data_IF_884316571285
#
_entry.id   IF_884316571285
#
_cell.length_a   1.000
_cell.length_b   1.000
_cell.length_c   1.000
_cell.angle_alpha   90.00
_cell.angle_beta   90.00
_cell.angle_gamma   90.00
#
_symmetry.space_group_name_H-M   'P 1'
#
loop_
_entity.id
_entity.type
_entity.pdbx_description
1 polymer ?
#
# COMPACT_ATOMS: atom_id res chain seq x y z
N UNK A 1 -27.88 -7.73 20.88
CA UNK A 1 -27.26 -7.26 19.83
C UNK A 1 -25.84 -7.70 20.47
N UNK A 2 -25.02 -8.18 19.66
CA UNK A 2 -23.62 -8.67 19.81
C UNK A 2 -22.69 -7.18 19.49
N UNK A 3 -22.06 -6.80 20.65
CA UNK A 3 -21.03 -5.67 20.39
C UNK A 3 -20.04 -5.87 19.08
N UNK A 4 -20.32 -5.12 17.85
CA UNK A 4 -18.89 -5.38 17.25
C UNK A 4 -17.84 -5.64 18.14
N UNK A 5 -16.75 -6.72 17.90
CA UNK A 5 -15.54 -6.54 18.55
C UNK A 5 -14.55 -5.92 17.87
N UNK A 6 -13.62 -4.97 18.64
CA UNK A 6 -12.94 -4.09 18.44
C UNK A 6 -11.76 -4.65 17.65
N UNK A 7 -11.80 -4.43 15.87
CA UNK A 7 -10.65 -4.63 14.95
C UNK A 7 -9.82 -3.89 15.39
N UNK A 8 -8.96 -4.16 16.36
CA UNK A 8 -7.43 -3.65 16.33
C UNK A 8 -6.67 -4.23 14.68
N UNK A 9 -5.47 -3.72 14.29
CA UNK A 9 -5.10 -4.81 13.08
C UNK A 9 -4.73 -5.86 13.39
N UNK A 10 -4.99 -7.04 12.91
CA UNK A 10 -4.55 -8.40 14.14
C UNK A 10 -2.37 -8.29 13.71
N UNK A 11 -2.04 -8.70 14.52
CA UNK A 11 -0.12 -8.35 14.77
C UNK A 11 0.51 -9.34 13.81
N UNK A 12 -0.43 -10.02 13.01
CA UNK A 12 0.05 -11.22 11.67
C UNK A 12 0.02 -9.85 10.36
N UNK A 13 -1.01 -8.85 10.50
CA UNK A 13 -1.38 -7.95 9.43
C UNK A 13 -0.04 -6.91 9.46
N UNK A 14 0.16 -6.18 11.11
CA UNK A 14 1.11 -5.44 10.95
C UNK A 14 2.73 -6.08 10.52
N UNK A 15 2.50 -7.14 11.04
CA UNK A 15 4.13 -7.90 10.54
C UNK A 15 4.35 -8.04 8.76
N UNK A 16 3.45 -8.22 8.55
CA UNK A 16 3.52 -9.05 6.93
C UNK A 16 3.83 -7.42 6.12
N UNK A 17 2.79 -6.19 6.78
CA UNK A 17 2.87 -4.70 6.44
C UNK A 17 4.17 -4.37 6.59
N UNK A 18 4.90 -4.57 7.14
CA UNK A 18 6.42 -4.12 7.59
C UNK A 18 7.12 -5.21 6.72
N UNK A 19 7.23 -5.86 6.57
CA UNK A 19 7.79 -6.72 5.50
C UNK A 19 7.53 -6.15 4.16
N UNK A 20 6.17 -5.80 3.58
CA UNK A 20 6.49 -5.22 2.46
C UNK A 20 6.77 -3.62 2.41
N UNK A 21 7.06 -3.22 3.45
CA UNK A 21 7.46 -1.65 3.43
C UNK A 21 9.00 -1.75 3.36
N UNK A 22 9.49 -2.89 3.94
CA UNK A 22 10.41 -3.15 3.63
C UNK A 22 11.32 -3.64 2.47
N UNK A 23 10.41 -4.58 1.73
CA UNK A 23 10.61 -4.94 0.82
C UNK A 23 10.72 -3.79 -0.61
N UNK A 24 9.40 -3.04 -0.62
CA UNK A 24 9.45 -1.58 -1.35
C UNK A 24 10.81 -0.93 -1.29
N UNK A 25 11.05 -1.03 0.09
CA UNK A 25 12.10 0.64 0.20
C UNK A 25 13.22 -0.27 -0.47
N UNK A 26 13.66 -1.52 -0.33
CA UNK A 26 14.78 -2.16 -0.83
C UNK A 26 14.79 -1.98 -2.17
N UNK A 27 13.95 -2.28 -2.75
CA UNK A 27 13.28 -1.97 -4.28
C UNK A 27 13.47 -1.03 -4.80
N UNK A 28 13.19 -0.12 -4.24
CA UNK A 28 12.75 1.49 -4.48
C UNK A 28 14.72 2.32 -4.96
N UNK A 29 15.49 1.87 -3.81
CA UNK A 29 16.93 1.88 -3.71
C UNK A 29 17.35 1.09 -4.36
N UNK A 30 17.31 0.09 -5.63
CA UNK A 30 17.91 -0.41 -6.79
C UNK A 30 17.82 0.32 -8.06
N UNK A 31 17.52 1.27 -7.65
CA UNK A 31 17.24 2.42 -9.38
C UNK A 31 16.92 1.51 -10.54
N UNK A 32 16.69 0.35 -10.52
CA UNK A 32 16.48 -0.57 -11.75
C UNK A 32 14.82 -1.53 -11.47
N UNK A 33 14.47 -1.78 -12.25
CA UNK A 33 13.13 -2.66 -12.46
C UNK A 33 13.12 -3.67 -10.89
N UNK A 34 12.46 -3.62 -10.36
CA UNK A 34 12.25 -4.48 -9.24
C UNK A 34 10.94 -5.33 -9.52
N UNK A 35 11.40 -6.34 -9.05
CA UNK A 35 9.90 -7.20 -8.55
C UNK A 35 9.78 -7.43 -6.88
N UNK A 36 8.67 -7.34 -6.64
CA UNK A 36 8.15 -7.35 -5.59
C UNK A 36 7.18 -8.78 -5.69
N UNK A 37 7.05 -9.74 -4.90
CA UNK A 37 6.44 -11.22 -4.28
C UNK A 37 5.79 -11.63 -2.82
N UNK A 38 4.33 -11.22 -3.16
CA UNK A 38 4.35 -11.88 -2.09
C UNK A 38 3.69 -13.18 -2.12
N UNK A 39 3.94 -14.45 -1.55
CA UNK A 39 3.36 -15.57 -1.75
C UNK A 39 2.63 -16.11 -0.38
N UNK A 40 1.01 -16.45 -0.16
CA UNK A 40 0.48 -17.24 0.76
C UNK A 40 0.55 -18.99 0.13
N UNK A 41 1.13 -19.63 0.94
CA UNK A 41 1.24 -21.40 0.48
C UNK A 41 0.46 -21.98 2.02
N UNK A 42 -1.08 -22.65 1.64
CA UNK A 42 -1.55 -23.47 2.84
C UNK A 42 -0.35 -25.09 2.91
N UNK A 43 -1.24 -25.58 3.79
CA UNK A 43 -0.05 -26.99 4.24
C UNK A 43 0.19 -27.63 3.13
N UNK A 44 0.82 -27.71 3.00
CA UNK A 44 0.80 -29.12 1.79
C UNK A 44 0.82 -30.33 2.14
N UNK A 45 0.69 -30.78 3.31
CA UNK A 45 0.13 -32.10 3.59
C UNK A 45 -0.93 -32.33 5.03
N UNK A 46 -1.81 -32.28 5.19
CA UNK A 46 -2.70 -32.28 6.23
C UNK A 46 -2.43 -32.69 7.45
N UNK A 47 -1.22 -33.69 7.40
CA UNK A 47 -0.70 -34.68 8.42
C UNK A 47 0.46 -33.91 9.04
N UNK A 48 0.87 -33.22 8.53
CA UNK A 48 1.82 -31.91 8.83
C UNK A 48 1.18 -30.91 9.32
N UNK A 49 2.12 -29.96 10.17
CA UNK A 49 1.30 -28.68 10.38
C UNK A 49 0.41 -28.06 9.41
N UNK A 50 -0.24 -27.65 10.32
CA UNK A 50 -1.95 -26.41 9.78
C UNK A 50 -1.06 -25.35 9.29
N UNK A 51 -0.15 -24.99 9.63
CA UNK A 51 0.71 -23.54 9.53
C UNK A 51 0.58 -22.96 8.21
N UNK A 52 -0.06 -21.74 7.75
CA UNK A 52 -0.24 -20.85 6.50
C UNK A 52 1.60 -20.42 5.89
N UNK A 53 2.18 -20.11 5.27
CA UNK A 53 3.29 -19.95 5.11
C UNK A 53 3.33 -18.71 4.07
N UNK A 54 3.88 -17.76 4.31
CA UNK A 54 3.75 -16.52 3.79
C UNK A 54 5.46 -16.25 3.44
N UNK A 55 5.05 -15.61 2.70
CA UNK A 55 6.93 -15.45 1.54
C UNK A 55 6.49 -13.99 1.28
N UNK A 56 7.66 -13.02 1.75
CA UNK A 56 7.60 -11.60 1.22
C UNK A 56 9.29 -11.63 0.26
N UNK A 57 9.24 -11.62 -0.92
CA UNK A 57 10.61 -11.71 -1.81
C UNK A 57 10.70 -10.14 -2.63
N UNK A 58 11.96 -9.95 -2.65
CA UNK A 58 11.92 -8.92 -3.95
C UNK A 58 13.32 -9.27 -4.37
N UNK A 59 13.34 -8.19 -5.68
CA UNK A 59 14.92 -8.57 -6.44
C UNK A 59 15.43 -6.86 -5.87
N UNK A 60 15.23 -6.44 -5.21
CA UNK A 60 15.85 -5.12 -4.64
C UNK A 60 16.85 -5.58 -4.49
N UNK A 61 17.98 -4.63 -3.32
CA UNK A 61 18.89 -4.17 -3.15
C UNK A 61 19.86 -5.45 -2.12
N UNK A 62 19.05 -6.06 -2.00
CA UNK A 62 19.66 -7.57 -0.80
C UNK A 62 19.12 -6.11 0.64
N UNK A 63 19.61 -7.26 1.54
CA UNK A 63 19.45 -6.69 3.14
C UNK A 63 20.55 -6.70 4.25
N UNK A 64 20.56 -5.93 5.39
CA UNK A 64 21.13 -6.54 6.72
C UNK A 64 20.41 -6.88 7.41
N UNK A 65 21.01 -7.85 8.33
CA UNK A 65 20.08 -8.25 9.47
C UNK A 65 19.50 -7.41 10.49
N UNK A 66 20.19 -6.22 10.33
CA UNK A 66 19.58 -5.23 11.24
C UNK A 66 18.61 -4.69 11.11
N UNK A 67 18.41 -4.93 9.86
CA UNK A 67 16.84 -4.44 9.21
C UNK A 67 15.52 -5.15 10.19
N UNK A 68 15.73 -6.48 10.17
CA UNK A 68 14.55 -7.33 10.92
C UNK A 68 14.87 -6.62 12.33
N UNK A 69 15.44 -6.49 12.83
CA UNK A 69 15.85 -5.95 14.46
C UNK A 69 14.74 -5.37 14.92
N UNK A 70 13.99 -4.46 14.24
CA UNK A 70 12.89 -3.50 14.45
C UNK A 70 11.86 -3.99 14.03
N UNK A 71 11.66 -5.75 14.31
CA UNK A 71 10.09 -6.42 14.28
C UNK A 71 10.33 -6.65 15.51
N UNK A 72 11.09 -6.46 16.49
CA UNK A 72 11.00 -6.72 17.85
C UNK A 72 9.90 -6.73 18.75
N UNK A 73 9.55 -4.90 18.51
CA UNK A 73 8.49 -5.21 19.23
C UNK A 73 7.11 -5.42 18.61
N UNK A 74 6.96 -5.92 17.30
CA UNK A 74 5.90 -6.69 16.71
C UNK A 74 5.49 -7.89 17.01
N UNK A 75 6.65 -8.47 17.85
CA UNK A 75 6.91 -9.90 17.91
C UNK A 75 6.23 -10.21 19.30
N UNK A 76 6.53 -8.99 19.96
CA UNK A 76 6.35 -9.01 21.41
C UNK A 76 4.56 -8.89 21.30
N UNK A 77 4.19 -8.27 20.32
CA UNK A 77 2.60 -7.79 20.47
C UNK A 77 2.14 -9.02 19.75
N UNK A 78 2.33 -10.15 19.47
CA UNK A 78 2.00 -11.46 18.69
C UNK A 78 2.26 -12.42 19.41
N UNK A 79 0.93 -12.92 19.73
CA UNK A 79 1.10 -14.01 20.03
C UNK A 79 1.61 -15.87 19.51
N UNK A 80 2.28 -16.61 20.82
CA UNK A 80 3.00 -17.45 20.62
C UNK A 80 2.44 -18.97 20.03
N UNK A 81 0.97 -18.75 20.24
CA UNK A 81 0.02 -19.61 19.84
C UNK A 81 -0.27 -19.21 17.92
N UNK A 82 0.18 -17.93 17.35
CA UNK A 82 -0.53 -17.16 16.24
C UNK A 82 0.62 -17.23 15.55
N UNK A 83 2.26 -17.24 15.74
CA UNK A 83 3.33 -16.95 15.20
C UNK A 83 4.50 -17.77 16.33
N UNK A 84 5.70 -18.50 16.02
CA UNK A 84 6.60 -19.12 16.46
C UNK A 84 7.69 -18.03 16.82
N UNK A 85 7.24 -16.98 16.14
CA UNK A 85 8.50 -15.99 16.08
C UNK A 85 9.52 -15.57 15.12
N UNK A 86 9.63 -17.06 14.58
CA UNK A 86 10.67 -17.54 13.44
C UNK A 86 10.45 -16.52 11.84
N UNK A 87 11.34 -16.11 11.59
CA UNK A 87 11.73 -15.73 9.96
C UNK A 87 12.99 -16.27 9.30
N UNK A 88 12.77 -16.69 8.38
CA UNK A 88 14.01 -17.64 7.28
C UNK A 88 14.05 -16.38 6.68
N UNK A 89 15.38 -15.93 6.34
CA UNK A 89 16.00 -14.97 5.52
C UNK A 89 17.09 -15.34 4.38
N UNK A 90 16.23 -15.29 3.60
CA UNK A 90 17.47 -15.88 2.66
C UNK A 90 17.40 -14.28 1.74
N UNK A 91 18.60 -13.78 1.82
CA UNK A 91 19.61 -12.21 1.00
C UNK A 91 20.50 -12.29 0.46
N UNK A 92 20.63 -11.78 -0.30
CA UNK A 92 21.97 -11.53 -1.17
C UNK A 92 22.08 -10.17 -2.07
N UNK A 93 23.43 -8.98 -2.21
CA UNK A 93 23.51 -7.98 -2.79
C UNK A 93 24.27 -8.40 -3.65
N UNK A 94 23.90 -7.24 -4.63
CA UNK A 94 24.73 -7.51 -6.25
C UNK A 94 25.88 -7.66 -6.28
N UNK A 95 26.82 -7.66 -5.65
CA UNK A 95 28.25 -7.77 -5.53
C UNK A 95 28.38 -9.04 -4.56
N UNK A 96 27.66 -9.57 -3.74
CA UNK A 96 27.66 -11.17 -2.58
C UNK A 96 28.24 -11.89 -3.68
N UNK A 97 28.98 -12.70 -3.81
CA UNK A 97 29.57 -13.82 -4.19
C UNK A 97 28.80 -15.28 -3.66
N UNK A 98 27.76 -14.48 -2.91
CA UNK A 98 26.61 -16.21 -2.03
C UNK A 98 25.63 -15.31 -1.60
N UNK A 99 24.75 -16.33 -1.60
CA UNK A 99 23.61 -16.51 -1.21
C UNK A 99 23.40 -16.94 0.45
N UNK A 100 22.91 -15.74 1.27
CA UNK A 100 22.98 -16.13 2.41
C UNK A 100 21.83 -16.58 3.32
N UNK A 101 21.24 -17.54 4.12
CA UNK A 101 19.96 -17.87 4.70
C UNK A 101 20.58 -17.71 6.15
N UNK A 102 19.74 -17.13 6.80
CA UNK A 102 19.70 -17.06 8.00
C UNK A 102 18.09 -17.60 8.63
N UNK A 103 18.13 -17.88 9.84
CA UNK A 103 17.04 -18.12 10.86
C UNK A 103 16.92 -16.96 11.95
N UNK A 104 16.10 -16.46 11.80
CA UNK A 104 15.99 -15.53 12.90
C UNK A 104 15.26 -15.23 13.81
N UNK A 105 14.57 -15.75 15.12
CA UNK A 105 13.91 -15.75 16.76
C UNK A 105 13.60 -14.54 16.98
N UNK A 106 12.67 -14.09 16.91
CA UNK A 106 12.44 -12.53 17.42
C UNK A 106 11.61 -12.54 18.71
N UNK A 107 11.15 -14.16 19.59
CA UNK A 107 11.10 -13.81 20.56
C UNK A 107 11.99 -14.45 21.99
N UNK A 108 13.09 -14.70 21.57
CA UNK A 108 14.05 -14.83 22.24
C UNK A 108 15.31 -13.44 22.22
N UNK A 109 15.43 -13.54 23.12
CA UNK A 109 16.25 -11.95 24.19
C UNK A 109 17.36 -11.10 22.33
N UNK A 110 17.62 -9.80 22.42
CA UNK A 110 18.35 -10.21 21.64
C UNK A 110 20.11 -10.22 21.71
N UNK A 111 20.55 -10.51 22.81
CA UNK A 111 21.36 -10.82 23.42
C UNK A 111 22.04 -12.00 22.89
N UNK A 112 20.87 -12.69 23.06
CA UNK A 112 21.12 -14.14 22.84
C UNK A 112 21.88 -14.81 21.71
N UNK A 113 22.81 -15.60 22.18
CA UNK A 113 23.56 -15.91 20.55
C UNK A 113 22.58 -17.08 19.94
N UNK A 114 21.45 -17.60 20.34
CA UNK A 114 20.45 -18.70 19.71
C UNK A 114 19.51 -18.13 18.98
N UNK A 115 19.08 -16.84 18.97
CA UNK A 115 18.45 -16.00 18.40
C UNK A 115 18.81 -15.82 17.24
N UNK A 116 19.94 -15.51 15.94
CA UNK A 116 20.59 -15.44 14.96
C UNK A 116 21.41 -16.50 14.54
N UNK A 117 20.43 -17.60 13.53
CA UNK A 117 21.53 -18.62 13.56
C UNK A 117 21.62 -18.87 11.78
N UNK A 118 22.76 -18.41 11.34
CA UNK A 118 23.22 -18.51 9.85
C UNK A 118 23.30 -20.34 9.64
N UNK A 119 22.47 -20.34 8.64
CA UNK A 119 22.52 -21.36 7.97
C UNK A 119 23.72 -21.72 6.85
N UNK A 120 23.47 -22.66 6.07
CA UNK A 120 24.65 -22.77 4.44
C UNK A 120 24.06 -22.53 3.70
N UNK A 121 25.33 -21.56 3.21
CA UNK A 121 25.35 -20.57 2.41
C UNK A 121 25.38 -21.49 1.09
N UNK A 122 25.10 -20.67 0.24
CA UNK A 122 25.27 -21.02 -1.37
C UNK A 122 25.62 -20.13 -2.29
N UNK A 123 26.60 -20.45 -3.07
CA UNK A 123 27.18 -19.81 -4.08
C UNK A 123 26.69 -19.32 -5.14
N UNK A 124 26.47 -19.03 -5.95
CA UNK A 124 26.12 -17.92 -6.68
C UNK A 124 26.68 -18.34 -8.17
N UNK A 125 28.23 -18.72 -8.27
CA UNK A 125 28.70 -19.49 -9.20
C UNK A 125 28.76 -18.35 -10.53
N UNK A 126 28.85 -16.69 -10.33
CA UNK A 126 29.13 -15.81 -11.61
C UNK A 126 27.77 -15.61 -11.48
N UNK A 127 27.11 -15.83 -11.29
CA UNK A 127 25.26 -15.34 -11.42
C UNK A 127 25.33 -13.56 -10.53
N UNK A 128 24.65 -12.90 -11.56
CA UNK A 128 24.54 -11.15 -11.16
C UNK A 128 22.88 -11.27 -10.75
N UNK A 129 22.78 -11.14 -9.44
CA UNK A 129 21.58 -10.95 -9.10
C UNK A 129 21.51 -10.59 -7.75
N UNK A 130 20.68 -9.68 -7.09
CA UNK A 130 20.48 -9.68 -5.95
C UNK A 130 18.15 -9.67 -5.55
N UNK A 131 18.43 -10.09 -4.46
CA UNK A 131 17.57 -9.67 -3.53
C UNK A 131 17.10 -10.28 -1.94
N UNK A 132 15.51 -10.02 -1.49
CA UNK A 132 15.44 -10.96 -0.48
C UNK A 132 14.43 -11.68 -0.12
N UNK A 133 14.45 -12.63 0.25
CA UNK A 133 13.46 -13.48 0.83
C UNK A 133 13.28 -13.86 2.00
N UNK A 134 11.79 -13.13 3.09
CA UNK A 134 11.53 -13.35 4.41
C UNK A 134 10.47 -14.69 4.02
N UNK A 135 10.36 -15.48 4.83
CA UNK A 135 9.56 -16.40 5.20
C UNK A 135 9.56 -16.58 6.34
N UNK A 136 7.48 -17.11 6.85
CA UNK A 136 7.27 -17.00 8.38
C UNK A 136 5.94 -17.48 8.21
N UNK A 137 5.78 -18.61 9.26
CA UNK A 137 4.75 -19.39 9.40
C UNK A 137 3.45 -19.08 10.25
N UNK A 138 2.46 -18.57 9.90
CA UNK A 138 1.61 -18.56 10.61
C UNK A 138 0.73 -19.62 11.46
N UNK A 139 0.08 -19.54 12.29
CA UNK A 139 -0.89 -20.44 12.75
C UNK A 139 -2.18 -20.64 11.61
N UNK A 140 -2.52 -22.11 11.50
CA UNK A 140 -3.97 -22.07 10.76
C UNK A 140 -5.18 -21.14 11.67
N UNK A 141 -5.52 -20.25 11.68
CA UNK A 141 -6.34 -18.84 12.26
C UNK A 141 -7.89 -19.73 11.87
N UNK A 142 -8.81 -19.27 12.08
CA UNK A 142 -10.52 -19.21 11.81
C UNK A 142 -10.27 -18.31 10.78
N UNK A 143 -9.40 -17.04 10.89
CA UNK A 143 -9.41 -15.65 10.39
C UNK A 143 -8.57 -15.63 8.64
N UNK A 144 -8.34 -17.01 8.62
CA UNK A 144 -7.61 -16.85 7.03
C UNK A 144 -8.17 -16.37 6.08
N UNK A 145 -9.32 -16.33 5.67
CA UNK A 145 -9.99 -16.01 4.74
C UNK A 145 -10.17 -14.21 5.11
N UNK A 146 -10.20 -13.64 5.92
CA UNK A 146 -9.86 -11.92 5.92
C UNK A 146 -8.73 -11.78 6.31
N UNK A 147 -7.92 -12.34 6.54
CA UNK A 147 -6.34 -12.40 6.25
C UNK A 147 -6.15 -12.13 4.81
N UNK A 148 -6.80 -13.17 3.86
CA UNK A 148 -6.57 -12.71 2.53
C UNK A 148 -7.00 -12.00 1.86
N UNK A 149 -8.41 -11.67 1.89
CA UNK A 149 -9.14 -10.46 1.66
C UNK A 149 -9.02 -9.17 2.31
N UNK A 150 -8.30 -9.09 3.35
CA UNK A 150 -7.41 -7.45 3.73
C UNK A 150 -5.85 -7.45 2.88
N UNK A 151 -5.14 -8.62 2.11
CA UNK A 151 -4.15 -8.97 1.68
C UNK A 151 -4.31 -8.27 -0.01
N UNK A 152 -5.30 -9.00 -0.46
CA UNK A 152 -5.90 -9.18 -2.04
C UNK A 152 -5.84 -7.36 -2.39
N UNK A 153 -7.21 -6.74 -1.04
CA UNK A 153 -7.20 -5.26 -0.22
C UNK A 153 -6.09 -4.20 -0.71
N UNK A 154 -5.20 -4.73 -0.20
CA UNK A 154 -3.88 -4.16 0.37
C UNK A 154 -3.07 -4.24 -1.36
N UNK A 155 -2.90 -5.49 -1.73
CA UNK A 155 -2.19 -5.34 -2.96
C UNK A 155 -2.18 -4.58 -4.17
N UNK A 156 -4.05 -4.50 -4.12
CA UNK A 156 -4.53 -3.63 -5.21
C UNK A 156 -4.82 -1.87 -4.84
N UNK A 157 -4.62 -1.84 -3.85
CA UNK A 157 -4.10 -0.47 -3.49
C UNK A 157 -2.82 -0.27 -3.32
N UNK A 158 -1.84 -0.86 -3.71
CA UNK A 158 -0.52 -0.67 -4.15
C UNK A 158 -0.16 -0.59 -5.67
N UNK A 159 -1.61 -1.14 -6.36
CA UNK A 159 -1.09 -1.02 -7.62
C UNK A 159 -2.27 0.41 -8.02
N UNK A 160 -2.67 1.15 -6.98
CA UNK A 160 -2.95 2.45 -7.78
C UNK A 160 -1.83 3.37 -7.62
N UNK A 161 -0.74 2.82 -7.08
CA UNK A 161 0.35 3.76 -6.66
C UNK A 161 1.23 3.39 -8.30
N UNK A 162 1.22 2.61 -8.81
CA UNK A 162 2.20 2.52 -10.45
C UNK A 162 3.12 2.84 -10.35
N UNK A 163 3.71 2.54 -9.16
CA UNK A 163 5.12 2.91 -9.03
C UNK A 163 6.33 2.70 -9.49
N UNK A 164 7.16 3.57 -10.49
CA UNK A 164 8.43 3.58 -11.42
C UNK A 164 8.85 2.39 -10.98
N UNK A 165 9.46 1.70 -11.90
CA UNK A 165 10.06 0.60 -11.93
C UNK A 165 10.08 -0.65 -10.62
N UNK A 166 8.56 -0.89 -9.91
CA UNK A 166 8.36 -1.50 -9.41
C UNK A 166 7.01 -2.44 -9.45
N UNK A 167 7.22 -4.17 -9.74
CA UNK A 167 5.94 -4.54 -10.20
C UNK A 167 5.69 -5.45 -9.40
N UNK A 168 4.84 -5.41 -8.55
CA UNK A 168 3.77 -6.14 -7.83
C UNK A 168 3.06 -7.59 -8.07
N UNK A 169 3.61 -8.85 -7.66
CA UNK A 169 2.70 -9.89 -8.02
C UNK A 169 2.25 -10.61 -6.20
N UNK A 170 0.57 -10.74 -6.19
CA UNK A 170 0.34 -11.18 -5.34
C UNK A 170 0.15 -13.18 -5.55
N UNK A 171 0.35 -13.80 -5.04
CA UNK A 171 -0.04 -15.42 -5.42
C UNK A 171 -0.31 -16.19 -4.16
N UNK A 172 -1.53 -16.40 -4.53
CA UNK A 172 -2.65 -17.12 -2.90
C UNK A 172 -2.06 -18.56 -3.46
N UNK A 173 -1.82 -19.78 -2.82
CA UNK A 173 -1.97 -21.11 -3.63
C UNK A 173 -2.42 -21.23 -2.14
N UNK A 174 -3.80 -21.95 -1.36
CA UNK A 174 -4.47 -23.15 -1.04
C UNK A 174 -5.16 -24.15 -1.55
N UNK A 175 -4.95 -25.28 -1.00
CA UNK A 175 -5.63 -26.80 -0.63
C UNK A 175 -6.76 -26.70 -0.21
N UNK A 176 -7.49 -26.03 -0.76
CA UNK A 176 -8.93 -26.64 0.44
C UNK A 176 -9.71 -28.18 -0.35
N UNK A 177 -10.25 -28.91 0.34
CA UNK A 177 -10.59 -30.24 0.00
C UNK A 177 -11.44 -30.41 -1.22
N UNK A 178 -12.06 -29.63 -1.57
CA UNK A 178 -13.13 -29.05 -2.85
C UNK A 178 -12.55 -28.41 -4.31
N UNK A 179 -11.25 -28.18 -4.39
CA UNK A 179 -10.42 -27.37 -5.00
C UNK A 179 -9.97 -25.91 -4.76
N UNK A 180 -8.37 -26.39 -5.63
CA UNK A 180 -7.60 -24.92 -5.82
C UNK A 180 -7.89 -23.98 -6.04
N UNK A 181 -8.09 -23.01 -4.99
CA UNK A 181 -7.97 -21.59 -5.14
C UNK A 181 -6.76 -20.76 -5.79
N UNK A 182 -6.61 -20.68 -6.85
CA UNK A 182 -5.08 -19.45 -6.96
C UNK A 182 -5.54 -18.27 -7.19
N UNK A 183 -5.56 -17.60 -6.84
CA UNK A 183 -5.57 -15.61 -6.78
C UNK A 183 -4.51 -15.52 -6.95
N UNK A 184 -4.54 -15.06 -8.48
CA UNK A 184 -3.36 -14.29 -9.10
C UNK A 184 -3.64 -12.93 -9.20
N UNK A 185 -2.69 -11.92 -8.70
CA UNK A 185 -3.26 -10.28 -9.32
C UNK A 185 -2.00 -9.72 -10.52
N UNK A 186 -1.92 -10.14 -11.62
CA UNK A 186 -0.86 -9.99 -12.50
C UNK A 186 -1.19 -7.89 -12.26
N UNK A 187 -0.11 -7.62 -12.62
CA UNK A 187 0.15 -6.36 -13.28
C UNK A 187 -0.77 -5.91 -14.72
N UNK A 188 -2.04 -6.52 -15.21
CA UNK A 188 -2.64 -6.15 -15.82
C UNK A 188 -2.37 -4.74 -16.15
N UNK A 189 -1.94 -4.46 -17.11
CA UNK A 189 -1.33 -3.50 -17.84
C UNK A 189 -1.77 -3.07 -19.65
N UNK A 190 -3.50 -3.08 -19.82
CA UNK A 190 -4.15 -2.89 -20.74
C UNK A 190 -3.87 -1.22 -21.49
N UNK A 191 -3.11 -1.40 -22.30
CA UNK A 191 -2.88 0.06 -23.20
C UNK A 191 -2.55 1.32 -22.89
N UNK A 192 -1.62 1.64 -21.41
CA UNK A 192 -1.48 3.21 -21.50
C UNK A 192 0.04 2.52 -21.26
N UNK A 193 0.64 2.34 -22.01
CA UNK A 193 2.40 2.61 -22.34
C UNK A 193 2.98 3.76 -21.52
N UNK A 194 3.11 3.92 -20.31
CA UNK A 194 3.46 4.80 -19.10
C UNK A 194 5.02 4.75 -19.41
N UNK A 195 5.24 5.56 -20.03
CA UNK A 195 6.96 5.83 -19.84
C UNK A 195 7.44 5.43 -18.56
N UNK A 196 8.82 5.06 -18.24
CA UNK A 196 9.83 5.04 -17.00
C UNK A 196 9.93 6.45 -16.50
N UNK A 197 9.58 7.66 -17.89
CA UNK A 197 10.02 9.18 -17.57
C UNK A 197 8.60 9.63 -16.93
N UNK A 198 7.14 8.99 -17.14
CA UNK A 198 6.39 9.89 -16.40
C UNK A 198 6.34 9.80 -14.93
N UNK A 199 5.67 10.97 -14.53
CA UNK A 199 5.65 11.72 -12.82
C UNK A 199 4.85 10.96 -12.13
N UNK A 200 5.33 10.83 -11.01
CA UNK A 200 4.64 10.22 -9.80
C UNK A 200 2.94 10.45 -9.60
N UNK A 201 2.55 11.95 -10.21
CA UNK A 201 1.47 12.21 -9.68
C UNK A 201 0.53 11.42 -11.57
N UNK A 202 1.34 11.39 -12.31
CA UNK A 202 0.77 11.10 -13.35
C UNK A 202 0.71 9.40 -13.26
N UNK A 203 1.53 8.97 -12.70
CA UNK A 203 1.20 7.35 -12.30
C UNK A 203 -0.16 7.28 -11.38
N UNK A 204 0.12 7.64 -10.42
CA UNK A 204 -1.33 7.88 -9.71
C UNK A 204 -2.20 8.00 -10.14
N UNK A 205 -2.40 9.25 -11.00
CA UNK A 205 -3.61 9.60 -11.43
C UNK A 205 -4.43 8.12 -12.16
N UNK A 206 -3.17 7.62 -13.00
CA UNK A 206 -3.50 6.61 -13.95
C UNK A 206 -3.79 4.78 -13.18
N UNK A 207 -3.31 4.59 -12.37
CA UNK A 207 -3.80 3.62 -11.23
C UNK A 207 -4.93 3.94 -10.57
N UNK A 208 -5.39 5.42 -10.05
CA UNK A 208 -6.33 5.67 -9.47
C UNK A 208 -7.81 5.50 -10.59
N UNK A 209 -7.79 5.66 -12.18
CA UNK A 209 -8.70 5.41 -13.44
C UNK A 209 -8.45 3.62 -13.08
N UNK A 210 -7.73 3.20 -13.38
CA UNK A 210 -7.78 1.44 -13.07
C UNK A 210 -8.60 0.93 -11.83
N UNK A 211 -8.31 1.59 -10.98
CA UNK A 211 -8.83 1.46 -9.78
C UNK A 211 -10.44 1.38 -9.66
N UNK A 212 -10.48 2.90 -10.29
CA UNK A 212 -11.98 3.31 -10.19
C UNK A 212 -12.72 2.26 -10.90
N UNK A 213 -12.77 1.86 -12.66
CA UNK A 213 -13.17 1.38 -13.55
C UNK A 213 -12.65 -0.16 -13.03
N UNK A 214 -12.09 -1.28 -12.24
CA UNK A 214 -11.57 -2.51 -11.44
C UNK A 214 -12.90 -2.88 -10.22
N UNK A 215 -12.98 -1.42 -9.54
CA UNK A 215 -13.88 -1.84 -8.58
C UNK A 215 -15.40 -2.03 -8.49
N UNK A 216 -15.69 -2.06 -9.45
CA UNK A 216 -17.48 -2.68 -9.65
C UNK A 216 -17.43 -3.66 -9.87
N UNK A 217 -16.64 -5.00 -10.65
CA UNK A 217 -16.70 -6.10 -10.72
C UNK A 217 -16.44 -6.57 -10.07
N UNK A 218 -17.56 -7.54 -9.06
CA UNK A 218 -17.42 -9.00 -8.79
C UNK A 218 -17.70 -10.21 -10.04
N UNK A 219 -18.31 -9.45 -11.48
CA UNK A 219 -18.04 -10.04 -12.56
C UNK A 219 -17.02 -9.29 -13.58
N UNK A 220 -16.46 -10.79 -13.93
CA UNK A 220 -15.48 -10.24 -14.79
C UNK A 220 -15.13 -10.21 -16.47
N UNK A 221 -16.52 -9.82 -16.71
CA UNK A 221 -17.25 -9.53 -18.06
C UNK A 221 -18.49 -8.71 -17.79
N UNK A 222 -18.30 -7.80 -17.64
CA UNK A 222 -19.77 -6.54 -17.54
C UNK A 222 -18.57 -5.58 -18.95
N UNK A 223 -19.19 -5.73 -20.35
CA UNK A 223 -19.23 -4.65 -21.02
C UNK A 223 -19.53 -3.61 -20.93
N UNK A 224 -20.73 -3.49 -19.88
CA UNK A 224 -21.70 -2.38 -19.41
C UNK A 224 -21.12 -1.64 -18.45
N UNK A 225 -20.47 -2.68 -17.62
CA UNK A 225 -19.46 -1.70 -16.55
C UNK A 225 -18.21 -1.25 -16.94
N UNK A 226 -17.53 -1.62 -18.11
CA UNK A 226 -16.60 -0.73 -18.49
C UNK A 226 -16.85 0.63 -18.40
N UNK A 227 -16.14 1.51 -17.73
CA UNK A 227 -16.19 2.71 -17.80
C UNK A 227 -15.25 3.34 -18.80
N UNK A 228 -15.63 4.06 -19.67
CA UNK A 228 -14.94 4.60 -20.81
C UNK A 228 -13.78 5.47 -19.99
N UNK A 229 -12.92 5.99 -20.10
CA UNK A 229 -11.58 6.74 -19.31
C UNK A 229 -11.98 7.82 -19.65
N UNK A 230 -12.83 8.27 -21.00
CA UNK A 230 -13.16 9.39 -21.49
C UNK A 230 -14.24 9.99 -20.19
N UNK A 231 -14.87 9.36 -19.47
CA UNK A 231 -15.90 9.97 -18.96
C UNK A 231 -15.59 10.29 -17.49
N UNK A 232 -14.12 10.12 -17.32
CA UNK A 232 -13.64 10.42 -15.46
C UNK A 232 -13.04 12.04 -16.16
N UNK A 233 -12.79 12.86 -14.88
CA UNK A 233 -12.74 13.60 -14.66
C UNK A 233 -11.57 13.75 -13.54
N UNK A 234 -10.66 14.12 -13.80
CA UNK A 234 -9.18 14.04 -12.76
C UNK A 234 -9.08 14.99 -12.35
N UNK A 235 -9.08 15.41 -10.89
CA UNK A 235 -8.40 16.71 -10.01
C UNK A 235 -6.84 16.24 -9.59
N UNK A 236 -5.88 17.33 -9.75
CA UNK A 236 -4.50 17.16 -9.06
C UNK A 236 -3.86 18.07 -8.14
N UNK A 237 -2.88 17.69 -7.30
CA UNK A 237 -2.73 18.96 -6.49
C UNK A 237 -1.09 18.19 -5.93
N UNK A 238 -0.02 18.88 -6.12
CA UNK A 238 1.36 18.54 -5.68
C UNK A 238 1.35 19.82 -4.30
N UNK A 239 2.10 19.61 -3.33
CA UNK A 239 2.96 20.34 -2.20
C UNK A 239 4.63 19.73 -1.88
N UNK A 240 5.15 20.40 -1.93
CA UNK A 240 6.42 20.03 -1.51
C UNK A 240 6.69 21.45 -0.10
N UNK A 241 7.15 20.37 1.10
CA UNK A 241 7.97 21.18 2.04
C UNK A 241 9.72 21.49 1.48
N UNK A 242 9.85 23.50 1.35
CA UNK A 242 11.39 23.92 1.33
C UNK A 242 11.75 24.35 2.76
N UNK A 243 10.97 24.06 3.66
CA UNK A 243 11.89 24.68 5.31
C UNK A 243 13.37 23.83 5.40
N UNK A 244 13.60 24.85 6.43
CA UNK A 244 15.12 24.24 6.78
C UNK A 244 15.24 23.03 7.81
N UNK A 245 14.11 22.87 8.50
CA UNK A 245 14.14 21.49 9.16
C UNK A 245 13.59 20.27 9.22
N UNK A 246 13.77 19.28 9.74
CA UNK A 246 13.82 17.72 9.78
C UNK A 246 12.69 17.29 8.40
N UNK A 247 12.02 17.96 8.05
CA UNK A 247 11.35 17.59 6.45
C UNK A 247 11.61 18.11 5.14
N UNK A 248 12.74 18.11 4.95
CA UNK A 248 13.32 18.86 3.77
C UNK A 248 12.99 18.06 2.44
N UNK A 249 12.20 18.11 1.46
CA UNK A 249 11.92 17.30 0.49
C UNK A 249 10.77 16.62 0.42
N UNK A 250 9.74 16.69 1.61
CA UNK A 250 8.85 15.81 1.66
C UNK A 250 7.74 16.39 0.93
N UNK A 251 7.14 15.48 0.19
CA UNK A 251 5.73 16.21 -1.43
C UNK A 251 4.76 14.84 -0.92
N UNK A 252 3.82 15.90 -1.01
CA UNK A 252 2.31 15.60 -1.04
C UNK A 252 1.83 15.55 -2.59
N UNK A 253 1.58 14.31 -2.85
CA UNK A 253 0.34 14.23 -4.37
C UNK A 253 -1.11 13.85 -4.03
N UNK A 254 -2.05 14.53 -4.72
CA UNK A 254 -3.12 14.36 -4.50
C UNK A 254 -4.14 14.03 -5.79
N UNK A 255 -4.66 13.11 -6.17
CA UNK A 255 -5.64 12.98 -6.89
C UNK A 255 -7.07 12.78 -6.99
N UNK A 256 -7.92 13.18 -7.30
CA UNK A 256 -9.09 13.03 -7.42
C UNK A 256 -10.04 12.80 -8.62
N UNK A 257 -10.59 11.80 -8.34
CA UNK A 257 -11.16 10.97 -9.65
C UNK A 257 -12.68 11.39 -9.50
N UNK A 258 -13.45 11.74 -10.64
CA UNK A 258 -14.68 11.96 -10.58
C UNK A 258 -15.64 11.21 -11.93
N UNK A 259 -16.59 10.54 -11.21
CA UNK A 259 -16.81 9.67 -12.19
C UNK A 259 -18.48 10.40 -12.23
N UNK A 260 -19.29 10.71 -13.24
CA UNK A 260 -20.53 11.46 -13.55
C UNK A 260 -21.67 10.19 -13.84
N UNK A 261 -22.88 10.73 -13.75
CA UNK A 261 -23.94 9.30 -13.45
C UNK A 261 -24.30 9.47 -15.09
N UNK A 262 -23.70 8.91 -15.80
CA UNK A 262 -24.87 8.03 -17.39
C UNK A 262 -25.95 7.61 -16.82
N UNK A 263 -26.98 7.88 -17.62
CA UNK A 263 -28.62 6.83 -17.07
C UNK A 263 -28.46 5.42 -17.65
N UNK A 264 -26.97 4.92 -18.39
CA UNK A 264 -27.10 3.58 -18.88
C UNK A 264 -26.45 2.66 -18.10
N UNK A 265 -25.62 2.76 -16.92
CA UNK A 265 -24.42 2.03 -15.83
C UNK A 265 -25.07 1.51 -14.81
N UNK A 266 -26.06 0.60 -15.50
CA UNK A 266 -26.96 -0.46 -14.50
C UNK A 266 -26.23 -1.51 -13.49
N UNK A 267 -24.76 -1.17 -13.45
CA UNK A 267 -23.67 -2.35 -12.69
C UNK A 267 -22.85 -1.56 -11.84
N UNK A 268 -22.85 -0.34 -11.63
CA UNK A 268 -22.48 -0.10 -10.81
C UNK A 268 -22.98 0.67 -10.03
N UNK A 269 -22.92 0.41 -8.80
CA UNK A 269 -23.59 1.26 -7.48
C UNK A 269 -23.95 2.88 -7.69
N UNK A 270 -25.06 3.11 -8.42
CA UNK A 270 -25.41 3.52 -8.87
C UNK A 270 -25.99 5.27 -7.58
N UNK A 271 -24.80 6.07 -7.39
CA UNK A 271 -24.92 7.03 -5.91
C UNK A 271 -24.15 6.36 -4.70
N UNK A 272 -23.13 5.93 -5.31
CA UNK A 272 -22.11 5.55 -3.98
C UNK A 272 -21.90 6.90 -3.50
N UNK A 273 -23.00 7.05 -2.06
CA UNK A 273 -22.95 8.04 -1.26
C UNK A 273 -21.14 8.56 -0.40
N UNK A 274 -20.63 6.92 -0.37
CA UNK A 274 -19.48 6.82 0.55
C UNK A 274 -18.17 6.97 -0.54
N UNK A 275 -17.29 7.45 -0.44
CA UNK A 275 -15.95 7.64 -0.90
C UNK A 275 -14.75 7.01 0.20
N UNK A 276 -13.94 5.91 -0.19
CA UNK A 276 -12.67 5.54 0.13
C UNK A 276 -11.27 6.51 0.22
N UNK A 277 -11.38 6.77 1.17
CA UNK A 277 -9.86 8.27 1.21
C UNK A 277 -8.76 6.77 0.93
N UNK A 278 -7.63 6.65 -0.42
CA UNK A 278 -6.76 5.89 -0.32
C UNK A 278 -5.29 6.69 -0.01
N UNK A 279 -4.64 6.52 1.15
CA UNK A 279 -3.73 6.96 1.17
C UNK A 279 -2.12 6.32 0.99
N UNK A 280 -1.22 6.81 0.96
CA UNK A 280 -0.03 5.95 -0.08
C UNK A 280 1.18 7.26 0.94
N UNK A 281 2.11 6.54 1.59
CA UNK A 281 3.21 6.80 2.01
C UNK A 281 4.82 5.84 1.74
N UNK A 282 5.37 6.87 0.96
CA UNK A 282 6.67 6.19 0.55
C UNK A 282 6.45 4.93 -0.10
N UNK A 283 5.46 5.14 -1.15
CA UNK A 283 5.23 3.94 -1.80
C UNK A 283 4.42 2.71 -1.72
N UNK A 284 4.20 2.65 -0.32
CA UNK A 284 3.18 1.73 0.13
C UNK A 284 1.91 2.59 0.61
N UNK A 285 0.62 1.66 0.52
CA UNK A 285 -0.19 2.15 1.40
C UNK A 285 -0.69 1.99 3.02
N UNK A 286 -1.05 2.89 3.52
CA UNK A 286 -0.85 3.09 4.82
C UNK A 286 -2.22 3.78 5.48
N UNK A 287 -2.41 3.49 6.52
CA UNK A 287 -3.78 4.51 7.39
C UNK A 287 -2.86 6.38 7.21
N UNK A 288 -4.82 6.46 7.25
CA UNK A 288 -4.86 7.89 7.48
C UNK A 288 -4.31 8.76 9.05
N UNK A 289 -3.77 9.90 9.18
CA UNK A 289 -3.50 10.47 9.94
C UNK A 289 -5.01 10.78 10.20
N UNK A 290 -5.12 11.18 12.30
CA UNK A 290 -6.82 11.47 12.13
C UNK A 290 -6.57 13.42 12.12
N UNK A 291 -5.18 13.61 12.16
CA UNK A 291 -5.12 14.91 11.92
C UNK A 291 -5.34 15.44 10.29
N UNK A 292 -4.97 14.63 9.58
CA UNK A 292 -4.82 14.66 7.78
C UNK A 292 -6.65 14.27 7.75
N UNK A 293 -7.09 13.60 8.48
CA UNK A 293 -8.58 13.21 8.24
C UNK A 293 -9.38 14.58 8.57
N UNK A 294 -9.17 14.83 10.01
CA UNK A 294 -9.71 16.36 9.99
C UNK A 294 -9.32 17.87 9.24
N UNK A 295 -8.24 17.41 8.46
CA UNK A 295 -8.22 19.08 7.22
C UNK A 295 -9.41 17.98 6.25
N UNK A 296 -9.53 16.91 5.73
CA UNK A 296 -10.60 16.53 4.91
C UNK A 296 -12.02 16.46 5.04
N UNK A 297 -12.46 16.58 6.49
CA UNK A 297 -13.49 16.81 7.02
C UNK A 297 -14.06 18.37 6.72
N UNK A 298 -12.60 19.20 7.18
CA UNK A 298 -12.39 21.09 7.41
C UNK A 298 -12.75 21.67 5.72
N UNK A 299 -12.12 20.89 4.63
CA UNK A 299 -12.56 21.43 3.24
C UNK A 299 -13.55 21.65 2.95
N UNK A 300 -13.55 23.10 2.18
CA UNK A 300 -14.31 23.47 1.43
C UNK A 300 -15.27 22.47 0.79
N UNK A 301 -15.60 21.74 0.43
CA UNK A 301 -16.11 20.80 -0.45
C UNK A 301 -16.98 21.44 -1.43
N UNK A 302 -17.56 22.25 -0.87
CA UNK A 302 -18.71 23.18 -1.66
C UNK A 302 -18.36 23.84 -2.69
N UNK A 303 -17.40 24.63 -2.53
CA UNK A 303 -16.53 25.41 -3.73
C UNK A 303 -16.31 24.33 -4.96
N UNK A 304 -16.31 23.32 -4.17
CA UNK A 304 -15.87 22.43 -5.42
C UNK A 304 -17.01 21.42 -5.89
N UNK A 305 -18.17 21.70 -5.97
CA UNK A 305 -19.51 21.18 -6.29
C UNK A 305 -19.64 20.17 -5.40
N UNK A 306 -19.39 19.82 -4.52
CA UNK A 306 -19.17 18.39 -3.43
C UNK A 306 -20.03 19.30 -1.77
N UNK A 307 -21.29 18.39 -1.81
CA UNK A 307 -21.79 18.35 -0.16
C UNK A 307 -21.10 17.37 0.56
N UNK A 308 -20.47 17.06 1.62
CA UNK A 308 -19.77 16.72 2.66
C UNK A 308 -20.87 16.57 3.71
N UNK A 309 -21.81 15.15 3.55
CA UNK A 309 -22.57 14.84 4.60
C UNK A 309 -22.09 14.65 6.11
N UNK A 310 -20.90 13.81 6.10
CA UNK A 310 -19.78 13.16 7.48
C UNK A 310 -18.87 12.38 7.10
N UNK A 311 -17.80 11.56 7.55
CA UNK A 311 -17.10 10.54 7.65
C UNK A 311 -16.46 9.90 8.61
N UNK A 312 -16.55 9.19 8.64
CA UNK A 312 -15.60 8.31 9.32
C UNK A 312 -14.24 7.39 9.10
N UNK A 313 -13.78 6.82 10.07
CA UNK A 313 -12.48 6.54 9.97
C UNK A 313 -12.56 5.55 11.11
N UNK A 314 -11.55 4.25 10.63
CA UNK A 314 -11.85 3.09 11.50
C UNK A 314 -10.86 3.23 12.50
N UNK A 315 -10.41 1.88 13.31
CA UNK A 315 -9.29 2.00 13.66
C UNK A 315 -8.36 1.69 13.23
N UNK A 316 -7.49 1.36 12.36
CA UNK A 316 -7.36 0.83 11.36
C UNK A 316 -6.71 2.09 10.51
N UNK A 317 -7.57 3.17 10.49
CA UNK A 317 -7.06 4.49 9.68
C UNK A 317 -7.67 4.33 8.38
N UNK A 318 -8.67 3.45 7.90
CA UNK A 318 -9.88 3.59 6.89
C UNK A 318 -10.32 4.55 6.66
N UNK A 319 -10.10 5.76 6.17
CA UNK A 319 -10.94 6.95 6.00
C UNK A 319 -12.01 6.56 5.00
N UNK A 320 -13.41 7.11 5.67
CA UNK A 320 -14.79 6.63 4.17
C UNK A 320 -15.03 8.85 4.42
N UNK A 321 -14.95 9.54 3.28
CA UNK A 321 -16.05 10.74 3.10
C UNK A 321 -17.44 9.92 3.15
N UNK A 322 -18.66 10.46 3.25
CA UNK A 322 -19.79 10.79 3.18
C UNK A 322 -20.47 11.82 2.64
N UNK A 323 -21.09 11.66 1.88
CA UNK A 323 -21.72 12.88 1.06
C UNK A 323 -23.30 13.03 0.50
N UNK A 324 -23.93 14.47 0.91
CA UNK A 324 -25.26 14.44 0.38
C UNK A 324 -25.63 14.64 -0.61
N UNK A 325 -26.52 13.79 -1.99
CA UNK A 325 -26.75 14.61 -2.73
C UNK A 325 -26.31 14.66 -4.05
N UNK A 326 -25.60 13.29 -4.26
CA UNK A 326 -24.80 12.98 -5.52
C UNK A 326 -25.36 13.27 -6.61
N UNK A 327 -24.98 14.18 -7.63
CA UNK A 327 -25.12 14.83 -8.59
C UNK A 327 -24.09 13.58 -9.65
N UNK A 328 -23.11 13.13 -9.03
CA UNK A 328 -21.99 11.72 -9.93
C UNK A 328 -22.42 10.95 -9.33
N UNK A 329 -21.85 9.42 -10.51
CA UNK A 329 -22.04 8.45 -9.67
C UNK A 329 -20.76 7.99 -8.66
N UNK A 330 -19.74 8.22 -8.97
CA UNK A 330 -18.64 7.80 -7.64
C UNK A 330 -17.64 9.40 -7.61
N UNK A 331 -16.69 9.16 -6.36
CA UNK A 331 -15.45 9.55 -6.42
C UNK A 331 -14.78 9.14 -5.75
N UNK A 332 -13.27 9.07 -6.12
CA UNK A 332 -12.34 8.26 -5.60
C UNK A 332 -11.07 9.27 -5.22
N UNK A 333 -10.36 9.22 -3.96
CA UNK A 333 -9.33 10.29 -3.63
C UNK A 333 -8.25 9.65 -3.48
N UNK A 334 -6.77 9.60 -3.93
CA UNK A 334 -5.69 9.55 -3.61
C UNK A 334 -4.73 10.47 -3.05
N UNK A 335 -4.17 10.12 -2.08
CA UNK A 335 -3.14 11.01 -1.69
C UNK A 335 -1.69 10.36 -1.54
N UNK A 336 -0.94 10.96 -1.94
CA UNK A 336 0.60 10.04 -1.62
C UNK A 336 1.58 11.22 -0.99
N UNK A 337 2.00 10.58 0.28
CA UNK A 337 2.85 11.40 0.75
C UNK A 337 4.69 10.72 0.83
N UNK A 338 5.58 11.59 0.22
CA UNK A 338 6.90 10.68 -0.06
C UNK A 338 8.16 11.50 0.13
N UNK A 339 9.20 10.90 0.35
CA UNK A 339 10.15 11.83 0.04
C UNK A 339 10.64 11.98 -0.72
N UNK A 340 11.29 12.65 -1.59
CA UNK A 340 11.74 13.13 -3.39
C UNK A 340 13.31 12.56 -3.05
N UNK A 341 13.89 12.83 -1.84
CA UNK A 341 15.58 12.56 -2.39
C UNK A 341 15.50 11.33 -1.30
N UNK A 342 15.80 10.33 -1.32
CA UNK A 342 16.39 9.22 -0.56
C UNK A 342 17.31 9.68 0.61
N UNK A 343 17.18 10.11 1.77
CA UNK A 343 18.64 9.60 2.84
C UNK A 343 18.68 8.58 2.75
N UNK A 344 19.79 7.92 2.53
CA UNK A 344 20.23 6.51 3.06
C UNK A 344 19.96 6.50 4.39
N UNK A 345 19.39 7.29 5.31
CA UNK A 345 19.10 7.20 6.52
C UNK A 345 17.91 6.80 6.47
N UNK A 346 16.79 6.14 5.18
CA UNK A 346 15.47 6.02 5.79
C UNK A 346 15.08 4.65 6.68
N UNK A 347 16.27 3.81 6.26
CA UNK A 347 16.32 2.40 7.02
C UNK A 347 16.23 2.87 8.71
N UNK A 348 16.58 3.63 9.05
CA UNK A 348 16.42 4.59 10.61
C UNK A 348 15.00 5.11 10.83
N UNK A 349 14.18 5.57 10.28
CA UNK A 349 13.56 6.77 10.27
C UNK A 349 11.98 5.84 10.05
N UNK A 350 11.50 4.41 9.28
CA UNK A 350 10.53 3.72 9.42
C UNK A 350 10.37 3.37 10.73
N UNK A 351 11.20 3.21 11.83
CA UNK A 351 11.40 2.47 13.50
C UNK A 351 10.64 3.24 14.29
N UNK A 352 10.27 4.77 13.58
CA UNK A 352 9.64 5.78 14.59
C UNK A 352 7.97 6.01 14.68
N UNK A 353 7.52 4.98 13.78
CA UNK A 353 6.03 5.80 12.92
C UNK A 353 4.70 4.51 13.49
N UNK A 354 5.25 3.54 13.98
CA UNK A 354 4.42 2.80 14.24
C UNK A 354 3.58 2.67 15.88
N UNK A 355 4.42 3.37 16.84
CA UNK A 355 3.40 3.58 17.95
C UNK A 355 4.49 4.63 18.50
N UNK A 356 3.86 6.01 18.56
CA UNK A 356 4.14 7.01 19.50
C UNK A 356 4.84 8.15 18.97
N UNK A 357 4.02 8.46 17.82
CA UNK A 357 4.44 10.27 17.73
C UNK A 357 3.39 11.13 17.71
N UNK A 358 2.58 11.31 18.75
CA UNK A 358 1.92 12.45 19.13
C UNK A 358 2.40 13.34 18.83
N UNK A 359 2.83 13.88 17.71
CA UNK A 359 2.93 14.88 17.10
C UNK A 359 2.31 16.31 17.66
N UNK A 360 2.82 16.57 18.97
CA UNK A 360 2.19 17.71 19.37
C UNK A 360 2.48 18.94 17.92
N UNK A 361 1.07 18.77 17.67
CA UNK A 361 1.16 20.41 16.73
C UNK A 361 1.17 21.30 17.21
N UNK A 362 2.06 21.43 18.39
CA UNK A 362 2.35 23.20 19.00
C UNK A 362 1.65 24.27 18.07
N UNK A 363 0.99 24.82 18.07
CA UNK A 363 0.88 25.86 17.53
C UNK A 363 2.21 26.93 17.47
N UNK A 364 2.27 27.19 16.25
CA UNK A 364 3.48 27.86 14.94
C UNK A 364 3.66 28.04 13.66
N UNK A 365 2.34 28.59 13.63
CA UNK A 365 2.70 29.34 11.76
C UNK A 365 3.39 28.08 10.54
N UNK A 366 2.43 27.20 10.09
CA UNK A 366 2.36 27.19 8.58
C UNK A 366 1.04 26.70 8.45
N UNK A 367 0.17 27.64 7.89
CA UNK A 367 -1.22 27.16 7.05
C UNK A 367 -0.68 26.39 6.00
N UNK A 368 -1.50 25.42 5.81
CA UNK A 368 -2.19 24.97 4.58
C UNK A 368 -1.96 26.52 3.29
N UNK A 369 -0.72 26.89 2.44
CA UNK A 369 -0.58 27.89 1.95
C UNK A 369 0.07 26.95 0.42
N UNK A 370 -1.35 25.87 0.24
CA UNK A 370 -1.10 25.78 -1.37
C UNK A 370 -1.97 24.31 -1.53
N UNK A 371 -3.27 24.79 -0.54
CA UNK A 371 -4.90 24.69 -1.66
C UNK A 371 -5.51 25.82 -1.97
N UNK A 372 -4.22 26.84 -2.22
CA UNK A 372 -4.80 27.97 -3.04
C UNK A 372 -3.92 28.55 -3.83
N UNK A 373 -3.35 27.68 -4.78
CA UNK A 373 -2.85 27.95 -6.82
C UNK A 373 -3.33 26.96 -7.34
N UNK A 374 -4.16 26.02 -7.00
CA UNK A 374 -4.72 25.34 -8.02
C UNK A 374 -6.26 25.80 -8.20
N UNK A 375 -7.20 26.72 -7.21
CA UNK A 375 -8.20 27.68 -7.57
C UNK A 375 -7.93 28.56 -8.10
N UNK A 376 -6.98 28.93 -8.90
CA UNK A 376 -6.91 29.73 -10.01
C UNK A 376 -6.63 29.28 -11.28
N UNK A 377 -7.54 28.30 -11.64
CA UNK A 377 -7.48 28.12 -12.86
C UNK A 377 -8.92 27.55 -13.97
N UNK A 378 -9.33 29.22 -13.74
CA UNK A 378 -10.35 29.87 -14.23
C UNK A 378 -10.09 31.03 -14.99
N UNK A 379 -9.35 30.94 -15.85
CA UNK A 379 -9.20 32.38 -16.52
C UNK A 379 -8.10 32.45 -18.23
N UNK A 380 -8.96 32.11 -18.96
CA UNK A 380 -7.35 32.24 -20.55
C UNK A 380 -6.82 31.33 -21.10
N UNK A 381 -7.44 30.31 -21.63
CA UNK A 381 -7.11 30.11 -22.91
C UNK A 381 -7.99 29.63 -23.97
N UNK A 382 -8.45 30.68 -24.24
CA UNK A 382 -9.66 30.84 -25.49
C UNK A 382 -9.41 30.14 -26.86
N UNK A 383 -9.36 28.82 -26.46
CA UNK A 383 -10.03 28.28 -28.18
C UNK A 383 -11.27 27.63 -28.05
N UNK A 384 -12.42 27.74 -27.67
CA UNK A 384 -13.59 27.18 -28.41
C UNK A 384 -13.33 27.91 -29.85
N UNK A 385 -13.17 26.94 -30.65
CA UNK A 385 -13.27 26.98 -31.83
C UNK A 385 -14.96 26.63 -32.13
N UNK A 386 -15.85 27.45 -32.42
CA UNK A 386 -16.45 27.66 -33.00
C UNK A 386 -17.18 26.14 -34.13
N UNK A 387 -17.86 25.22 -33.46
CA UNK A 387 -19.38 24.86 -34.36
C UNK A 387 -19.82 23.58 -33.71
#
# INVERSE_FOLDING_TARGET
MPSPSSSSSSPHRKLLYSLICWAVQRCRMSESPCRLAVSLKGPSDPAASSALRVSVSDTGVGSKLEEFLELDALARETPLEKWDGTLLITTTGTNDKAIYHYRFNLHENASSSTRCSKMATTYKNNAKFSGTEVCLCLSNDADIDDFILWLVGFARKVHVLRAANLAIELSIEQTISSGSRNVRLPNESDDTHLSIATSSIEQLVSGLEDYALSHGNTCDKCDACCMNRDRLKVGTGSAKNSDRRRDKGLLVEIAIMVAHTASDLSCWMVNCSSTQVLHFQDFVPCPISQSSFNVLMSMDWQSFGFKLKGGFMDDEGNAVLEWDNLTFARVDIAIHTYHGIYPALVLRILSFSIGCLGVDIQHGFFPIVFLQLSLTCFSYSTRMAEI
#
